data_IF_531614359874
#
_entry.id   IF_531614359874
#
_cell.length_a   1.000
_cell.length_b   1.000
_cell.length_c   1.000
_cell.angle_alpha   90.00
_cell.angle_beta   90.00
_cell.angle_gamma   90.00
#
_symmetry.space_group_name_H-M   'P 1'
#
loop_
_entity.id
_entity.type
_entity.pdbx_description
1 polymer ?
#
# COMPACT_ATOMS: atom_id res chain seq x y z
N UNK A 1 77.08 -29.68 -51.48
CA UNK A 1 76.92 -29.07 -52.48
C UNK A 1 75.42 -28.59 -52.38
N UNK A 2 75.12 -27.98 -51.60
CA UNK A 2 73.12 -27.43 -52.33
C UNK A 2 73.12 -26.87 -53.50
N UNK A 3 72.84 -27.99 -54.47
CA UNK A 3 72.19 -27.68 -55.89
C UNK A 3 71.98 -26.67 -55.85
N UNK A 4 72.08 -25.67 -56.83
CA UNK A 4 70.93 -24.35 -56.88
C UNK A 4 69.39 -24.26 -57.07
N UNK A 5 69.40 -25.84 -58.03
CA UNK A 5 68.01 -25.97 -58.51
C UNK A 5 67.35 -26.54 -57.08
N UNK A 6 68.15 -27.33 -56.05
CA UNK A 6 67.21 -28.01 -54.76
C UNK A 6 66.88 -26.38 -54.07
N UNK A 7 67.46 -25.43 -53.83
CA UNK A 7 67.61 -23.99 -53.10
C UNK A 7 66.78 -23.32 -53.72
N UNK A 8 66.35 -23.18 -54.82
CA UNK A 8 65.07 -22.51 -55.76
C UNK A 8 64.32 -23.49 -55.50
N UNK A 9 63.59 -24.71 -55.59
CA UNK A 9 62.81 -24.84 -55.13
C UNK A 9 62.31 -24.64 -53.73
N UNK A 10 62.56 -25.22 -52.63
CA UNK A 10 62.87 -24.88 -51.62
C UNK A 10 62.40 -23.52 -51.34
N UNK A 11 63.01 -22.53 -51.73
CA UNK A 11 62.52 -20.91 -51.82
C UNK A 11 60.57 -20.75 -52.46
N UNK A 12 60.61 -21.26 -53.66
CA UNK A 12 59.20 -21.59 -54.52
C UNK A 12 58.36 -21.97 -53.10
N UNK A 13 58.11 -23.34 -52.24
CA UNK A 13 58.05 -23.57 -51.84
C UNK A 13 57.21 -22.91 -50.64
N UNK A 14 58.37 -21.94 -50.06
CA UNK A 14 58.60 -21.57 -48.98
C UNK A 14 57.54 -20.34 -49.19
N UNK A 15 57.63 -19.32 -50.47
CA UNK A 15 56.69 -18.50 -51.03
C UNK A 15 55.17 -18.73 -51.37
N UNK A 16 54.98 -19.83 -51.26
CA UNK A 16 53.57 -20.38 -51.91
C UNK A 16 53.20 -20.67 -50.92
N UNK A 17 53.38 -21.43 -49.07
CA UNK A 17 53.62 -21.29 -48.02
C UNK A 17 52.80 -20.16 -47.28
N UNK A 18 53.66 -19.71 -47.66
CA UNK A 18 53.86 -18.03 -47.03
C UNK A 18 52.34 -17.31 -47.33
N UNK A 19 52.12 -17.10 -49.04
CA UNK A 19 50.97 -16.90 -49.48
C UNK A 19 49.21 -17.98 -48.97
N UNK A 20 49.52 -19.00 -49.10
CA UNK A 20 48.58 -19.46 -48.39
C UNK A 20 48.37 -19.25 -47.05
N UNK A 21 49.57 -18.66 -46.09
CA UNK A 21 49.09 -18.66 -44.87
C UNK A 21 48.77 -17.35 -44.47
N UNK A 22 48.85 -16.29 -45.52
CA UNK A 22 48.51 -15.21 -45.10
C UNK A 22 47.46 -14.86 -46.01
N UNK A 23 46.79 -15.74 -46.83
CA UNK A 23 45.36 -16.10 -47.41
C UNK A 23 44.44 -16.56 -46.34
N UNK A 24 44.46 -17.11 -45.03
CA UNK A 24 43.37 -17.84 -44.29
C UNK A 24 43.35 -16.63 -43.41
N UNK A 25 42.50 -16.41 -42.87
CA UNK A 25 41.25 -15.71 -41.67
C UNK A 25 40.57 -16.48 -41.43
N UNK A 26 40.32 -16.57 -39.59
CA UNK A 26 39.49 -16.98 -38.57
C UNK A 26 38.02 -16.23 -38.38
N UNK A 27 37.31 -16.30 -38.60
CA UNK A 27 36.11 -15.56 -37.76
C UNK A 27 35.64 -16.45 -36.35
N UNK A 28 35.39 -16.13 -35.50
CA UNK A 28 34.73 -16.26 -34.45
C UNK A 28 32.98 -16.41 -34.04
N UNK A 29 32.64 -16.70 -33.23
CA UNK A 29 31.44 -16.95 -33.02
C UNK A 29 30.65 -15.69 -32.80
N UNK A 30 31.55 -14.72 -31.44
CA UNK A 30 31.81 -13.64 -31.36
C UNK A 30 31.93 -11.77 -32.19
N UNK A 31 32.61 -12.67 -33.36
CA UNK A 31 32.83 -11.77 -34.85
C UNK A 31 31.91 -12.29 -36.12
N UNK A 32 32.28 -11.25 -36.50
CA UNK A 32 31.63 -11.05 -38.06
C UNK A 32 32.46 -10.59 -38.27
N UNK A 33 33.14 -10.67 -40.40
CA UNK A 33 34.34 -10.19 -41.04
C UNK A 33 33.55 -9.88 -41.73
N UNK A 34 34.31 -8.03 -42.37
CA UNK A 34 34.34 -7.75 -43.56
C UNK A 34 35.17 -7.45 -44.51
N UNK A 35 34.98 -8.16 -45.72
CA UNK A 35 36.02 -8.18 -46.51
C UNK A 35 36.02 -7.14 -48.05
N UNK A 36 37.26 -5.92 -47.68
CA UNK A 36 37.10 -4.61 -48.01
C UNK A 36 38.29 -4.80 -49.54
N UNK A 37 37.51 -4.44 -50.41
CA UNK A 37 38.86 -4.21 -51.50
C UNK A 37 38.88 -3.11 -52.38
N UNK A 38 40.45 -2.61 -51.66
CA UNK A 38 40.21 -0.56 -52.28
C UNK A 38 39.38 0.29 -51.95
N UNK A 39 39.11 -0.15 -50.64
CA UNK A 39 37.91 0.60 -49.77
C UNK A 39 36.41 0.27 -49.86
N UNK A 40 36.19 -0.67 -51.14
CA UNK A 40 34.33 -1.28 -51.15
C UNK A 40 34.36 -2.59 -50.54
N UNK A 41 32.83 -2.54 -50.32
CA UNK A 41 32.57 -4.16 -49.62
C UNK A 41 32.58 -4.87 -50.83
N UNK A 42 33.43 -5.61 -50.87
CA UNK A 42 32.95 -7.14 -51.49
C UNK A 42 32.10 -8.18 -50.98
N UNK A 43 32.80 -8.35 -49.46
CA UNK A 43 31.62 -9.66 -48.74
C UNK A 43 31.62 -9.15 -47.41
N UNK A 44 30.22 -9.77 -47.19
CA UNK A 44 30.27 -10.26 -45.28
C UNK A 44 30.66 -11.83 -45.33
N UNK A 45 31.02 -11.73 -43.81
CA UNK A 45 31.24 -13.69 -43.65
C UNK A 45 30.73 -13.16 -42.39
N UNK A 46 29.21 -13.20 -41.57
CA UNK A 46 28.77 -13.09 -40.27
C UNK A 46 28.36 -15.12 -39.65
N UNK A 47 29.03 -16.25 -40.65
CA UNK A 47 29.11 -17.25 -39.83
C UNK A 47 30.56 -17.74 -39.36
N UNK A 48 30.90 -18.37 -38.14
CA UNK A 48 32.26 -18.87 -37.60
C UNK A 48 32.67 -19.32 -38.37
N UNK A 49 33.90 -19.49 -39.14
CA UNK A 49 34.76 -20.20 -39.33
C UNK A 49 35.64 -19.78 -40.46
N UNK A 50 36.50 -20.68 -41.16
CA UNK A 50 37.66 -20.47 -42.03
C UNK A 50 37.30 -19.90 -43.22
N UNK A 51 37.98 -18.71 -43.30
CA UNK A 51 37.66 -18.20 -44.94
C UNK A 51 39.32 -17.87 -45.41
N UNK A 52 39.40 -17.76 -46.68
CA UNK A 52 40.23 -16.94 -47.84
C UNK A 52 39.66 -15.47 -48.07
N UNK A 53 40.91 -14.84 -48.18
CA UNK A 53 41.04 -13.55 -48.57
C UNK A 53 42.03 -13.87 -49.73
N UNK A 54 42.09 -12.79 -50.34
CA UNK A 54 43.91 -12.18 -51.13
C UNK A 54 44.82 -11.99 -50.38
N UNK A 55 46.19 -12.65 -50.33
CA UNK A 55 47.23 -12.23 -48.99
C UNK A 55 47.86 -10.93 -49.42
N UNK A 56 47.66 -9.95 -50.83
CA UNK A 56 48.09 -8.89 -50.85
C UNK A 56 47.55 -7.68 -50.56
N UNK A 57 47.67 -7.41 -48.89
CA UNK A 57 47.06 -6.71 -48.30
C UNK A 57 48.26 -5.77 -48.31
N UNK A 58 49.07 -5.64 -48.55
CA UNK A 58 49.91 -4.40 -48.89
C UNK A 58 49.71 -3.31 -50.07
N UNK A 59 48.79 -3.82 -50.61
CA UNK A 59 48.37 -3.24 -51.98
C UNK A 59 46.22 -2.69 -51.45
N UNK A 60 46.25 -2.87 -50.78
CA UNK A 60 44.89 -2.67 -50.25
C UNK A 60 43.78 -3.63 -50.67
N UNK A 61 44.07 -4.21 -51.54
CA UNK A 61 43.68 -5.20 -52.37
C UNK A 61 42.17 -6.43 -51.65
N UNK A 62 42.38 -6.64 -50.43
CA UNK A 62 41.65 -7.20 -49.69
C UNK A 62 42.07 -7.28 -48.41
N UNK A 63 41.31 -6.17 -46.98
CA UNK A 63 41.98 -5.71 -46.13
C UNK A 63 40.53 -6.47 -44.86
N UNK A 64 40.33 -7.14 -44.01
CA UNK A 64 39.39 -8.04 -43.59
C UNK A 64 39.45 -6.69 -42.51
N UNK A 65 37.84 -6.24 -41.81
CA UNK A 65 37.77 -5.43 -40.51
C UNK A 65 36.92 -6.21 -39.98
N UNK A 66 37.29 -6.92 -38.77
CA UNK A 66 36.24 -7.64 -37.73
C UNK A 66 35.39 -6.64 -37.08
N UNK A 67 34.38 -7.15 -36.81
CA UNK A 67 33.08 -6.21 -36.21
C UNK A 67 32.53 -7.40 -35.08
N UNK A 68 31.73 -6.59 -34.14
CA UNK A 68 31.56 -7.86 -33.23
C UNK A 68 30.13 -8.22 -33.32
N UNK A 69 29.71 -9.37 -33.27
CA UNK A 69 28.17 -10.01 -33.07
C UNK A 69 27.48 -10.32 -31.71
N UNK A 70 27.68 -9.47 -30.85
CA UNK A 70 27.66 -9.33 -29.75
C UNK A 70 26.81 -8.54 -29.14
N UNK A 71 25.71 -8.36 -28.03
CA UNK A 71 24.96 -7.57 -27.21
C UNK A 71 26.00 -6.42 -26.87
N UNK A 72 25.77 -5.18 -27.41
CA UNK A 72 26.99 -4.37 -26.89
C UNK A 72 25.63 -3.18 -26.10
N UNK A 73 26.30 -2.37 -25.37
CA UNK A 73 26.01 -1.83 -24.63
C UNK A 73 26.54 -0.38 -24.09
N UNK A 74 25.81 1.10 -24.35
CA UNK A 74 26.86 2.24 -24.05
C UNK A 74 25.61 2.79 -23.48
N UNK A 75 25.82 3.85 -22.56
CA UNK A 75 25.46 4.51 -21.46
C UNK A 75 25.29 6.04 -21.69
N UNK A 76 23.90 6.70 -21.44
CA UNK A 76 23.82 8.43 -21.45
C UNK A 76 23.33 8.53 -20.01
N UNK A 77 24.24 9.24 -19.33
CA UNK A 77 24.72 9.78 -18.29
C UNK A 77 24.03 10.89 -18.34
N UNK A 78 23.42 11.47 -17.00
CA UNK A 78 22.72 13.11 -16.47
C UNK A 78 22.13 13.83 -17.17
N UNK A 79 21.55 12.89 -18.04
CA UNK A 79 20.75 13.65 -18.51
C UNK A 79 19.34 14.92 -18.51
N UNK A 80 19.72 16.10 -18.50
CA UNK A 80 18.63 16.89 -17.90
C UNK A 80 17.99 17.15 -18.44
N UNK A 81 16.30 16.43 -18.65
CA UNK A 81 14.92 16.24 -19.30
C UNK A 81 14.22 17.01 -18.42
N UNK A 82 13.15 17.79 -19.15
CA UNK A 82 11.80 18.61 -18.35
C UNK A 82 10.66 17.94 -18.88
N UNK A 83 9.39 17.65 -18.18
CA UNK A 83 8.46 17.22 -17.50
C UNK A 83 7.66 18.22 -18.09
N UNK A 84 6.28 18.02 -18.73
CA UNK A 84 4.92 18.44 -18.92
C UNK A 84 4.50 19.23 -17.82
N UNK A 85 4.84 19.32 -16.62
CA UNK A 85 5.26 20.09 -14.83
C UNK A 85 6.01 20.80 -15.10
N UNK A 86 7.08 21.36 -16.16
CA UNK A 86 7.75 22.47 -16.10
C UNK A 86 9.08 21.88 -15.15
N UNK A 87 9.09 20.57 -14.31
CA UNK A 87 10.19 20.05 -13.52
C UNK A 87 11.45 19.79 -14.19
N UNK A 88 12.73 19.60 -13.58
CA UNK A 88 13.79 19.14 -14.52
C UNK A 88 14.31 17.93 -13.84
N UNK A 89 14.65 16.77 -14.51
CA UNK A 89 15.35 15.40 -14.07
C UNK A 89 16.11 15.63 -14.32
N UNK A 90 17.36 14.62 -13.85
CA UNK A 90 18.58 14.04 -14.38
C UNK A 90 18.37 12.38 -14.51
N UNK A 91 18.31 11.96 -15.57
CA UNK A 91 18.28 10.68 -15.99
C UNK A 91 19.95 10.16 -16.37
N UNK A 92 19.64 8.88 -16.38
CA UNK A 92 20.53 7.78 -16.46
C UNK A 92 19.90 6.99 -17.34
N UNK A 93 20.49 6.82 -18.77
CA UNK A 93 19.77 5.74 -19.25
C UNK A 93 20.76 4.59 -20.66
N UNK A 94 20.76 3.61 -20.67
CA UNK A 94 21.16 2.70 -21.60
C UNK A 94 20.74 2.10 -22.39
N UNK A 95 21.33 1.82 -23.77
CA UNK A 95 21.02 0.86 -24.52
C UNK A 95 21.78 -0.08 -24.55
N UNK A 96 21.09 -1.11 -24.88
CA UNK A 96 21.70 -2.16 -25.67
C UNK A 96 21.36 -2.61 -27.00
N UNK A 97 21.87 -3.20 -27.80
CA UNK A 97 22.47 -2.86 -29.13
C UNK A 97 22.89 -3.99 -29.64
N UNK A 98 22.81 -4.71 -30.52
CA UNK A 98 23.88 -5.79 -31.56
C UNK A 98 23.56 -5.06 -33.16
N UNK A 99 24.86 -5.58 -33.83
CA UNK A 99 24.82 -4.64 -35.09
C UNK A 99 24.94 -5.95 -36.01
N UNK A 100 23.29 -5.65 -36.27
CA UNK A 100 22.82 -6.94 -37.15
C UNK A 100 22.76 -7.09 -38.84
N UNK A 101 23.24 -5.59 -39.36
CA UNK A 101 23.59 -5.60 -40.64
C UNK A 101 25.41 -4.73 -40.77
N UNK A 102 26.13 -5.72 -40.54
CA UNK A 102 27.91 -4.98 -40.93
C UNK A 102 27.93 -4.51 -42.12
N UNK A 103 27.44 -4.95 -43.14
CA UNK A 103 27.42 -4.20 -44.61
C UNK A 103 26.86 -2.63 -44.48
N UNK A 104 25.92 -2.18 -44.09
CA UNK A 104 24.91 -1.35 -43.35
C UNK A 104 25.82 -0.33 -42.72
N UNK A 105 26.27 -1.00 -41.42
CA UNK A 105 26.92 -0.43 -40.46
C UNK A 105 28.29 0.25 -41.00
N UNK A 106 29.13 -0.66 -41.78
CA UNK A 106 30.23 0.33 -42.32
C UNK A 106 30.16 1.23 -43.43
N UNK A 107 28.84 0.99 -43.94
CA UNK A 107 28.61 2.17 -45.46
C UNK A 107 27.89 3.28 -44.70
N UNK A 108 27.22 3.25 -43.78
CA UNK A 108 27.34 4.47 -42.60
C UNK A 108 27.77 5.64 -41.57
N UNK A 109 29.26 4.57 -40.89
CA UNK A 109 30.20 4.61 -40.00
C UNK A 109 31.01 4.28 -39.89
N UNK A 110 31.50 3.70 -40.74
CA UNK A 110 33.10 3.39 -41.60
C UNK A 110 33.61 2.03 -40.70
N UNK A 111 32.63 1.59 -40.24
CA UNK A 111 32.67 0.51 -38.95
C UNK A 111 33.05 1.14 -38.05
N UNK A 112 33.22 2.18 -37.40
CA UNK A 112 33.36 2.76 -36.36
C UNK A 112 32.68 2.46 -35.25
N UNK A 113 32.42 2.18 -34.12
CA UNK A 113 31.76 1.94 -32.83
C UNK A 113 31.38 3.00 -32.19
N UNK A 114 32.60 4.55 -32.07
CA UNK A 114 32.19 5.38 -31.63
C UNK A 114 31.34 6.83 -32.24
N UNK A 115 31.51 6.65 -33.59
CA UNK A 115 30.80 7.46 -34.40
C UNK A 115 29.06 6.54 -34.34
N UNK A 116 29.20 5.45 -34.46
CA UNK A 116 27.51 5.00 -34.21
C UNK A 116 26.70 5.29 -33.12
N UNK A 117 28.01 4.67 -31.93
CA UNK A 117 27.18 5.54 -30.58
C UNK A 117 27.03 6.76 -30.53
N UNK A 118 27.47 7.87 -30.75
CA UNK A 118 27.38 8.91 -30.97
C UNK A 118 26.27 9.46 -31.34
N UNK A 119 25.62 8.99 -32.65
CA UNK A 119 24.69 9.39 -33.93
C UNK A 119 23.65 8.89 -32.50
N UNK A 120 23.50 7.46 -31.79
CA UNK A 120 22.60 7.03 -30.88
C UNK A 120 22.43 7.75 -30.17
N UNK A 121 23.38 8.03 -29.57
CA UNK A 121 23.43 8.88 -28.22
C UNK A 121 22.48 10.49 -28.41
N UNK A 122 22.98 11.22 -29.58
CA UNK A 122 21.93 12.40 -29.92
C UNK A 122 20.64 12.01 -30.03
N UNK A 123 20.33 10.99 -30.66
CA UNK A 123 19.25 10.48 -31.14
C UNK A 123 18.24 9.83 -29.90
N UNK A 124 19.09 9.10 -28.54
CA UNK A 124 18.56 8.64 -27.57
C UNK A 124 18.01 9.94 -26.79
N UNK A 125 18.79 11.24 -26.29
CA UNK A 125 18.31 12.37 -25.90
C UNK A 125 17.46 13.16 -26.27
N UNK A 126 17.50 13.37 -27.46
CA UNK A 126 15.90 14.06 -28.04
C UNK A 126 15.11 12.83 -28.16
N UNK A 127 14.67 11.68 -28.12
CA UNK A 127 13.46 10.81 -27.98
C UNK A 127 13.49 10.80 -26.09
N UNK A 128 13.86 10.51 -25.54
CA UNK A 128 13.76 11.03 -23.98
C UNK A 128 13.01 12.23 -23.57
N UNK A 129 13.75 13.41 -24.30
CA UNK A 129 13.15 14.86 -24.06
C UNK A 129 11.74 14.84 -24.42
N UNK A 130 11.27 14.27 -25.51
CA UNK A 130 10.07 14.07 -26.20
C UNK A 130 8.77 13.26 -25.48
N UNK A 131 9.97 12.39 -24.96
CA UNK A 131 8.68 11.03 -23.93
C UNK A 131 8.38 11.69 -22.33
N UNK A 132 9.68 12.16 -22.20
CA UNK A 132 9.56 12.95 -20.92
C UNK A 132 8.41 14.13 -21.01
N UNK A 133 8.55 15.36 -22.01
CA UNK A 133 8.42 16.22 -22.21
C UNK A 133 6.55 16.31 -22.28
N UNK A 134 5.81 14.93 -22.55
CA UNK A 134 4.62 15.05 -23.10
C UNK A 134 4.22 14.10 -21.21
N UNK A 135 4.57 13.84 -20.32
CA UNK A 135 4.21 12.89 -19.67
C UNK A 135 5.07 13.81 -18.52
N UNK A 136 3.82 13.99 -17.11
CA UNK A 136 4.12 14.31 -15.81
C UNK A 136 4.95 13.48 -15.00
N UNK A 137 5.86 14.25 -13.83
CA UNK A 137 6.69 13.55 -12.95
C UNK A 137 6.24 11.98 -12.60
N UNK A 138 4.93 11.93 -12.51
CA UNK A 138 4.27 10.56 -11.96
C UNK A 138 4.47 9.32 -12.61
N UNK A 139 4.24 9.49 -14.03
CA UNK A 139 4.05 8.67 -15.10
C UNK A 139 5.97 8.19 -14.94
N UNK A 140 7.28 9.04 -14.69
CA UNK A 140 7.84 8.39 -14.50
C UNK A 140 8.47 7.75 -13.53
N UNK A 141 7.56 7.29 -12.70
CA UNK A 141 7.73 7.02 -11.13
C UNK A 141 6.69 5.64 -10.71
N UNK A 142 5.89 5.11 -11.95
CA UNK A 142 4.38 4.46 -12.01
C UNK A 142 4.90 3.14 -12.95
N UNK A 143 3.85 2.40 -13.34
CA UNK A 143 3.68 1.58 -14.40
C UNK A 143 3.96 1.87 -16.00
N UNK A 144 3.99 3.61 -16.28
CA UNK A 144 3.80 4.12 -16.98
C UNK A 144 5.58 4.13 -17.74
N UNK A 145 6.36 3.86 -16.95
CA UNK A 145 7.34 3.55 -16.86
C UNK A 145 8.28 2.43 -18.06
N UNK A 146 7.63 1.60 -18.45
CA UNK A 146 7.41 0.52 -18.96
C UNK A 146 7.01 0.76 -20.74
N UNK A 147 5.65 1.87 -20.31
CA UNK A 147 5.28 2.32 -22.36
C UNK A 147 6.15 3.17 -22.56
N UNK A 148 6.72 4.04 -21.50
CA UNK A 148 7.56 5.01 -22.06
C UNK A 148 8.83 5.01 -22.69
N UNK A 149 9.44 3.62 -22.07
CA UNK A 149 10.91 3.17 -22.83
C UNK A 149 10.56 2.09 -24.34
N UNK A 150 9.45 1.19 -24.14
CA UNK A 150 9.18 1.21 -25.37
C UNK A 150 8.62 2.22 -26.06
N UNK A 151 8.47 3.27 -26.42
CA UNK A 151 7.93 4.21 -26.98
C UNK A 151 9.67 4.85 -27.15
N UNK A 152 10.17 5.42 -26.11
CA UNK A 152 11.91 5.57 -26.80
C UNK A 152 12.47 4.42 -27.61
N UNK A 153 12.19 3.12 -27.59
CA UNK A 153 12.78 2.10 -28.22
C UNK A 153 12.57 2.15 -29.67
N UNK A 154 11.11 2.33 -29.78
CA UNK A 154 10.62 2.44 -30.58
C UNK A 154 11.45 3.56 -31.91
N UNK A 155 11.29 4.54 -31.55
CA UNK A 155 11.91 5.84 -32.00
C UNK A 155 13.27 5.62 -32.44
N UNK A 156 14.10 5.05 -31.42
CA UNK A 156 15.26 4.84 -31.40
C UNK A 156 15.76 3.47 -32.38
N UNK A 157 14.70 3.00 -33.03
CA UNK A 157 14.33 1.68 -34.14
C UNK A 157 15.06 2.08 -35.33
N UNK A 158 14.34 2.89 -35.61
CA UNK A 158 14.48 3.80 -36.92
C UNK A 158 15.59 4.01 -37.40
N UNK A 159 16.05 5.03 -36.60
CA UNK A 159 17.90 5.60 -36.80
C UNK A 159 18.50 4.34 -36.62
N UNK A 160 18.60 3.05 -35.87
CA UNK A 160 19.22 2.29 -35.35
C UNK A 160 19.52 1.12 -36.77
N UNK A 161 18.02 1.14 -37.59
CA UNK A 161 18.28 0.12 -38.73
C UNK A 161 18.49 0.94 -40.03
N UNK A 162 18.63 2.37 -39.78
CA UNK A 162 19.79 3.21 -40.73
C UNK A 162 21.14 2.71 -40.50
N UNK A 163 21.80 3.03 -39.45
CA UNK A 163 23.18 2.45 -38.93
C UNK A 163 23.35 0.78 -39.39
N UNK A 164 22.75 -0.45 -39.34
CA UNK A 164 22.39 -1.25 -39.29
C UNK A 164 22.37 -2.42 -38.15
N UNK A 165 22.01 -1.29 -37.14
CA UNK A 165 22.02 -1.75 -35.96
C UNK A 165 20.72 -1.92 -35.51
N UNK A 166 20.63 -3.17 -34.19
CA UNK A 166 19.21 -3.74 -33.58
C UNK A 166 18.90 -3.96 -32.76
N UNK A 167 18.01 -2.39 -31.97
CA UNK A 167 17.92 -2.06 -30.56
C UNK A 167 17.09 -3.79 -30.09
N UNK A 168 17.94 -3.83 -28.92
CA UNK A 168 17.69 -5.32 -28.04
C UNK A 168 16.62 -4.25 -26.89
N UNK A 169 17.34 -3.46 -26.06
CA UNK A 169 16.85 -3.31 -25.33
C UNK A 169 16.53 -1.77 -24.93
N UNK A 170 16.61 -0.81 -24.01
CA UNK A 170 16.52 0.66 -23.63
C UNK A 170 15.79 0.90 -22.44
N UNK A 171 16.80 1.23 -21.08
CA UNK A 171 16.44 1.23 -19.81
C UNK A 171 16.83 2.36 -19.27
N UNK A 172 16.01 3.13 -18.22
CA UNK A 172 16.80 3.79 -17.59
C UNK A 172 17.44 3.71 -16.33
N UNK A 173 18.72 3.39 -15.86
CA UNK A 173 19.23 3.46 -14.69
C UNK A 173 18.57 3.83 -13.45
N UNK A 174 18.48 5.75 -13.18
CA UNK A 174 17.84 6.14 -12.53
C UNK A 174 17.34 7.66 -12.89
N UNK A 175 15.98 7.72 -12.25
CA UNK A 175 15.54 9.50 -12.78
C UNK A 175 15.17 9.97 -11.09
N UNK A 176 16.35 11.10 -11.19
CA UNK A 176 16.23 11.84 -10.01
C UNK A 176 15.77 13.23 -10.32
N UNK A 177 15.10 13.87 -9.13
CA UNK A 177 14.97 15.07 -9.58
C UNK A 177 15.84 16.03 -9.11
N UNK A 178 16.25 17.45 -10.20
CA UNK A 178 17.41 17.83 -9.23
C UNK A 178 17.26 18.57 -8.03
N UNK A 179 18.26 18.81 -7.07
CA UNK A 179 18.38 18.96 -6.03
C UNK A 179 17.62 20.35 -5.65
N UNK A 180 17.16 21.44 -6.73
CA UNK A 180 16.91 22.36 -6.32
C UNK A 180 15.29 21.98 -6.27
N UNK A 181 14.47 21.23 -7.23
CA UNK A 181 12.98 20.96 -7.02
C UNK A 181 12.95 20.01 -6.13
N UNK A 182 13.54 18.87 -5.94
CA UNK A 182 13.67 17.81 -4.88
C UNK A 182 13.11 18.62 -3.78
N UNK A 183 13.58 19.35 -2.84
CA UNK A 183 13.06 20.67 -1.55
C UNK A 183 11.81 21.07 -1.54
N UNK A 184 11.80 21.56 -3.01
CA UNK A 184 10.13 21.72 -2.50
C UNK A 184 9.41 20.89 -3.16
N UNK A 185 9.43 20.03 -3.87
CA UNK A 185 8.40 18.83 -4.11
C UNK A 185 8.40 18.37 -2.68
N UNK A 186 9.15 17.80 -1.91
CA UNK A 186 9.55 17.00 -0.77
C UNK A 186 8.48 17.61 0.45
N UNK A 187 8.62 18.74 0.19
CA UNK A 187 7.94 19.71 1.27
C UNK A 187 6.67 19.71 0.57
N UNK A 188 6.23 20.32 -0.38
CA UNK A 188 4.97 20.04 -0.77
C UNK A 188 3.75 18.47 -0.33
N UNK A 189 4.96 17.35 -0.75
CA UNK A 189 4.26 15.97 -0.42
C UNK A 189 4.33 15.88 0.71
N UNK A 190 4.94 16.21 1.30
CA UNK A 190 4.98 16.14 3.29
C UNK A 190 3.84 16.79 3.78
N UNK A 191 3.56 17.81 2.72
CA UNK A 191 2.08 18.91 3.77
C UNK A 191 0.65 18.20 2.87
N UNK A 192 1.47 17.73 2.01
CA UNK A 192 -0.17 16.84 1.14
C UNK A 192 -0.74 15.51 2.07
N UNK A 193 0.34 15.05 2.38
CA UNK A 193 0.85 13.75 3.23
C UNK A 193 -0.06 14.13 4.90
N UNK A 194 0.69 15.10 5.41
CA UNK A 194 0.02 15.59 6.74
C UNK A 194 -1.35 16.15 6.42
N UNK A 195 -1.60 16.80 5.29
CA UNK A 195 -3.12 17.51 5.17
C UNK A 195 -4.32 16.17 4.98
N UNK A 196 -3.63 15.03 4.51
CA UNK A 196 -4.92 13.83 3.91
C UNK A 196 -4.71 13.10 5.07
N UNK A 197 -3.77 12.69 6.28
CA UNK A 197 -3.44 12.49 7.37
C UNK A 197 -4.81 12.84 8.51
N UNK A 198 -4.34 14.20 8.32
CA UNK A 198 -5.39 14.83 9.35
C UNK A 198 -7.12 15.11 8.84
N UNK A 199 -6.94 15.03 7.59
CA UNK A 199 -8.73 14.53 7.00
C UNK A 199 -9.14 13.07 7.25
N UNK A 200 -7.89 11.80 7.60
CA UNK A 200 -8.32 10.60 7.75
C UNK A 200 -8.73 10.50 9.21
N UNK A 201 -7.90 11.61 10.29
CA UNK A 201 -8.12 11.42 11.77
C UNK A 201 -9.12 12.44 12.25
N UNK A 202 -9.70 13.41 11.56
CA UNK A 202 -10.91 13.92 11.29
C UNK A 202 -12.09 13.43 11.22
N UNK A 203 -12.33 12.51 10.02
CA UNK A 203 -13.14 11.69 9.92
C UNK A 203 -13.37 10.45 10.48
N UNK A 204 -12.48 10.05 11.11
CA UNK A 204 -12.24 8.80 12.02
C UNK A 204 -12.94 8.86 13.63
N UNK A 205 -12.57 10.13 13.88
CA UNK A 205 -13.48 10.82 15.07
C UNK A 205 -14.38 11.52 14.80
N UNK A 206 -14.77 11.66 14.11
CA UNK A 206 -16.35 12.59 13.88
C UNK A 206 -17.20 10.75 13.28
N UNK A 207 -16.68 9.90 12.72
CA UNK A 207 -17.29 8.59 13.17
C UNK A 207 -17.41 7.98 14.08
N UNK A 208 -16.22 8.04 15.10
CA UNK A 208 -16.24 7.83 16.15
C UNK A 208 -16.74 8.03 17.08
N UNK A 209 -17.10 9.34 17.34
CA UNK A 209 -18.00 9.85 18.19
C UNK A 209 -19.59 10.53 18.01
N UNK A 210 -20.11 10.26 16.65
CA UNK A 210 -20.89 9.35 16.72
C UNK A 210 -21.75 8.00 16.40
N UNK A 211 -20.75 7.56 16.50
CA UNK A 211 -21.17 6.01 16.94
C UNK A 211 -20.69 5.76 18.40
N UNK A 212 -20.36 6.29 19.29
CA UNK A 212 -20.55 6.84 20.58
C UNK A 212 -22.02 7.24 21.02
N UNK A 213 -22.02 8.54 20.18
CA UNK A 213 -23.13 9.30 20.80
C UNK A 213 -24.48 8.08 20.42
N UNK A 214 -24.71 7.07 19.43
CA UNK A 214 -25.45 6.66 19.25
C UNK A 214 -25.60 5.27 20.47
N UNK A 215 -24.37 4.96 20.60
CA UNK A 215 -24.67 3.69 21.63
C UNK A 215 -24.93 4.34 23.34
N UNK A 216 -24.72 5.35 23.14
CA UNK A 216 -25.07 6.11 24.79
C UNK A 216 -26.66 6.74 24.80
N UNK A 217 -27.05 6.80 23.67
CA UNK A 217 -28.42 7.26 23.46
C UNK A 217 -29.12 5.51 23.46
N UNK A 218 -28.72 5.01 23.15
CA UNK A 218 -29.07 3.33 23.16
C UNK A 218 -28.86 2.63 24.75
N UNK A 219 -28.07 3.16 25.72
CA UNK A 219 -28.21 2.86 26.72
C UNK A 219 -29.28 3.45 27.61
N UNK A 220 -29.55 4.59 27.38
CA UNK A 220 -30.22 5.50 28.36
C UNK A 220 -31.59 4.93 27.91
N UNK A 221 -32.02 4.27 26.83
CA UNK A 221 -33.01 4.21 26.15
C UNK A 221 -33.60 2.78 26.62
N UNK A 222 -32.69 1.88 26.57
CA UNK A 222 -32.83 0.40 26.84
C UNK A 222 -32.78 0.34 28.49
N UNK A 223 -32.30 1.22 29.45
CA UNK A 223 -32.02 1.46 31.07
C UNK A 223 -34.10 1.89 31.29
N UNK A 224 -34.05 2.79 30.58
CA UNK A 224 -35.01 3.58 30.63
C UNK A 224 -36.31 2.51 30.54
N UNK A 225 -36.78 1.24 29.36
CA UNK A 225 -37.31 0.74 29.17
C UNK A 225 -37.81 -0.13 30.16
N UNK A 226 -36.23 -0.88 30.68
CA UNK A 226 -36.17 -2.00 31.99
C UNK A 226 -37.01 -1.21 32.77
N UNK A 227 -36.54 -0.25 33.12
CA UNK A 227 -36.81 0.40 34.37
C UNK A 227 -38.85 0.52 34.52
N UNK A 228 -39.29 1.29 32.94
CA UNK A 228 -40.17 1.25 33.03
C UNK A 228 -41.29 -0.46 33.41
N UNK A 229 -40.81 -0.76 32.63
CA UNK A 229 -40.56 -2.25 32.39
C UNK A 229 -40.87 -3.07 33.57
N UNK A 230 -39.93 -2.75 34.98
CA UNK A 230 -39.84 -3.29 36.60
C UNK A 230 -40.92 -2.85 36.87
N UNK A 231 -40.81 -1.21 37.00
CA UNK A 231 -42.11 -0.65 37.56
C UNK A 231 -43.35 -1.16 37.35
N UNK A 232 -43.92 -1.40 36.07
CA UNK A 232 -45.26 -1.82 35.73
C UNK A 232 -44.94 -3.24 36.25
N UNK A 233 -44.81 -4.49 36.34
CA UNK A 233 -44.11 -5.57 36.64
C UNK A 233 -44.51 -5.63 38.25
N UNK A 234 -43.93 -4.41 38.71
CA UNK A 234 -43.93 -4.12 40.39
C UNK A 234 -45.71 -4.09 40.60
N UNK A 235 -46.20 -2.97 40.04
CA UNK A 235 -47.30 -2.61 40.40
C UNK A 235 -48.57 -3.70 40.11
N UNK A 236 -48.10 -4.75 38.76
CA UNK A 236 -49.28 -5.11 38.64
C UNK A 236 -48.83 -6.80 39.76
N UNK A 237 -47.82 -6.84 40.40
CA UNK A 237 -47.17 -7.36 41.05
C UNK A 237 -47.96 -7.13 42.82
N UNK A 238 -47.91 -5.98 43.09
CA UNK A 238 -48.31 -5.18 43.96
C UNK A 238 -49.96 -5.21 43.94
N UNK A 239 -50.41 -5.17 42.33
CA UNK A 239 -52.11 -4.95 42.32
C UNK A 239 -52.37 -6.78 42.92
N UNK A 240 -52.33 -7.80 42.34
CA UNK A 240 -52.17 -9.21 42.24
C UNK A 240 -52.05 -9.44 43.57
N UNK A 241 -50.99 -9.11 44.51
CA UNK A 241 -50.51 -9.69 46.15
C UNK A 241 -51.79 -8.70 46.62
N UNK A 242 -52.46 -7.84 46.43
CA UNK A 242 -53.30 -6.79 47.13
C UNK A 242 -55.04 -7.55 47.16
N UNK A 243 -55.07 -7.88 45.87
CA UNK A 243 -56.12 -8.67 45.46
C UNK A 243 -56.40 -10.02 46.13
N UNK A 244 -55.14 -10.93 46.27
CA UNK A 244 -55.44 -11.72 47.09
C UNK A 244 -55.62 -11.87 48.27
N UNK A 245 -55.05 -10.60 49.32
CA UNK A 245 -55.10 -10.64 50.35
C UNK A 245 -56.31 -10.20 50.94
N UNK A 246 -56.76 -8.87 50.10
CA UNK A 246 -58.46 -9.03 49.91
C UNK A 246 -59.49 -9.95 49.90
N UNK A 247 -59.16 -10.68 48.90
CA UNK A 247 -60.02 -12.05 48.40
C UNK A 247 -60.14 -13.03 50.37
N UNK A 248 -58.36 -13.44 50.68
CA UNK A 248 -58.39 -13.89 52.05
C UNK A 248 -59.36 -13.04 53.33
N UNK A 249 -59.20 -11.76 53.52
CA UNK A 249 -59.45 -11.18 54.65
C UNK A 249 -61.20 -11.27 54.54
N UNK A 250 -62.09 -11.48 52.94
CA UNK A 250 -63.58 -11.10 52.97
C UNK A 250 -63.90 -12.58 53.39
N UNK A 251 -63.15 -13.90 53.17
CA UNK A 251 -63.70 -15.17 53.91
C UNK A 251 -63.68 -15.57 55.18
N UNK A 252 -62.89 -14.44 56.40
CA UNK A 252 -63.33 -14.63 57.55
C UNK A 252 -62.66 -13.31 58.11
N UNK A 253 -63.43 -12.19 58.40
CA UNK A 253 -62.99 -10.95 58.76
C UNK A 253 -62.64 -11.43 60.51
N UNK A 254 -62.98 -11.94 61.52
CA UNK A 254 -62.94 -11.83 62.35
C UNK A 254 -61.70 -12.65 63.00
N UNK A 255 -61.56 -13.83 62.09
CA UNK A 255 -60.37 -15.01 62.39
C UNK A 255 -59.07 -14.21 61.85
N UNK A 256 -58.92 -13.27 60.53
CA UNK A 256 -57.85 -12.08 59.78
C UNK A 256 -57.88 -11.29 61.32
N UNK A 257 -58.11 -10.51 62.38
CA UNK A 257 -58.31 -9.32 62.93
C UNK A 257 -57.66 -9.81 64.06
N UNK A 258 -57.95 -10.77 64.61
CA UNK A 258 -57.69 -12.00 65.89
C UNK A 258 -55.83 -12.30 65.11
N UNK A 259 -55.68 -12.92 64.07
CA UNK A 259 -54.29 -13.08 63.68
C UNK A 259 -53.26 -11.93 63.19
N UNK A 260 -53.97 -11.08 62.88
CA UNK A 260 -53.10 -10.15 62.41
C UNK A 260 -52.89 -9.02 63.55
N UNK A 261 -53.85 -9.01 65.25
CA UNK A 261 -53.21 -8.27 66.22
C UNK A 261 -51.96 -9.70 67.04
N UNK A 262 -52.28 -10.61 66.68
CA UNK A 262 -51.07 -11.96 67.43
C UNK A 262 -50.02 -11.62 66.83
N UNK A 263 -50.00 -11.64 65.20
CA UNK A 263 -48.78 -11.34 64.79
C UNK A 263 -47.94 -10.05 65.07
N UNK A 264 -48.94 -8.93 65.36
CA UNK A 264 -48.41 -7.20 65.73
C UNK A 264 -47.46 -7.42 67.16
N UNK A 265 -48.53 -8.57 68.11
CA UNK A 265 -47.79 -8.25 69.24
C UNK A 265 -46.64 -9.43 69.41
N UNK A 266 -46.21 -10.37 68.45
CA UNK A 266 -45.31 -11.16 68.49
C UNK A 266 -44.35 -10.13 67.97
N UNK A 267 -44.50 -9.65 66.92
CA UNK A 267 -43.40 -8.40 66.42
C UNK A 267 -42.51 -6.91 67.17
N UNK A 268 -43.96 -6.78 67.94
CA UNK A 268 -43.79 -5.72 68.38
C UNK A 268 -43.23 -6.04 70.09
N UNK A 269 -43.48 -6.89 70.63
CA UNK A 269 -43.31 -7.00 71.47
C UNK A 269 -41.96 -8.48 72.42
N UNK A 270 -40.96 -8.60 70.83
CA UNK A 270 -40.29 -9.43 70.99
C UNK A 270 -39.08 -8.89 70.79
N UNK A 271 -38.66 -8.09 71.10
CA UNK A 271 -37.34 -7.09 70.46
C UNK A 271 -36.58 -6.53 72.33
N UNK A 272 -35.58 -6.89 73.02
CA UNK A 272 -35.41 -6.50 74.29
C UNK A 272 -35.16 -4.95 74.45
N UNK A 273 -34.64 -4.20 73.52
CA UNK A 273 -34.73 -2.95 73.43
C UNK A 273 -35.97 -1.90 73.26
N UNK A 274 -37.54 -2.34 73.37
CA UNK A 274 -38.26 -1.64 72.91
C UNK A 274 -38.98 -1.56 74.15
N UNK A 275 -39.51 0.14 74.51
CA UNK A 275 -39.43 0.83 75.98
C UNK A 275 -40.86 1.14 74.94
N UNK A 276 -41.68 0.34 75.13
CA UNK A 276 -43.92 0.86 74.98
C UNK A 276 -44.33 1.20 76.11
N UNK A 277 -44.61 2.48 75.71
CA UNK A 277 -45.36 3.62 76.40
C UNK A 277 -47.06 3.43 75.95
N UNK A 278 -47.88 2.58 76.59
CA UNK A 278 -49.10 2.39 76.18
C UNK A 278 -49.79 2.74 77.49
N UNK A 279 -51.15 3.34 76.96
CA UNK A 279 -52.56 3.04 77.91
C UNK A 279 -53.16 1.78 78.15
N UNK A 280 -53.53 1.43 78.94
CA UNK A 280 -53.76 -0.25 78.93
C UNK A 280 -55.05 -0.41 78.40
N UNK A 281 -56.10 0.56 77.91
CA UNK A 281 -57.59 0.54 77.17
C UNK A 281 -56.80 1.39 75.69
N UNK A 282 -55.90 0.87 75.12
CA UNK A 282 -55.51 0.68 73.89
C UNK A 282 -56.18 -0.06 72.91
N UNK A 283 -56.66 0.18 71.62
CA UNK A 283 -57.34 -0.42 70.82
C UNK A 283 -56.35 -1.77 70.03
N UNK A 284 -54.75 -1.36 70.63
CA UNK A 284 -53.87 -2.64 70.04
C UNK A 284 -54.15 -3.15 71.29
N UNK A 285 -54.51 -3.60 72.44
CA UNK A 285 -54.55 -4.69 73.30
C UNK A 285 -56.02 -5.10 73.18
N UNK A 286 -57.05 -5.14 72.27
CA UNK A 286 -58.27 -5.12 72.14
C UNK A 286 -58.61 -6.92 72.57
N UNK A 287 -57.39 -7.87 71.59
CA UNK A 287 -57.76 -9.47 71.86
C UNK A 287 -56.82 -9.92 73.04
N UNK A 288 -56.09 -9.29 73.56
CA UNK A 288 -55.15 -9.37 75.18
C UNK A 288 -56.19 -9.22 76.62
N UNK A 289 -57.19 -8.30 76.38
CA UNK A 289 -58.00 -8.38 77.00
C UNK A 289 -59.49 -9.15 77.17
N UNK A 290 -59.80 -9.46 76.16
CA UNK A 290 -60.70 -9.97 75.73
C UNK A 290 -60.95 -11.25 74.26
N UNK A 291 -61.52 -12.61 74.48
CA UNK A 291 -60.96 -13.47 73.27
C UNK A 291 -61.98 -13.27 72.14
N UNK A 292 -62.70 -12.41 71.81
CA UNK A 292 -63.99 -12.06 71.11
C UNK A 292 -63.40 -10.53 70.48
N UNK A 293 -62.65 -9.83 71.50
CA UNK A 293 -61.95 -8.99 70.99
C UNK A 293 -62.96 -7.20 71.14
N UNK A 294 -64.17 -7.31 71.90
CA UNK A 294 -64.97 -6.76 71.76
C UNK A 294 -64.62 -5.16 72.80
N UNK A 295 -65.15 -4.15 72.17
CA UNK A 295 -64.26 -2.84 73.31
C UNK A 295 -65.05 -2.56 74.21
N UNK A 296 -64.50 -1.83 75.34
CA UNK A 296 -65.52 -1.75 76.48
C UNK A 296 -65.28 -0.42 76.75
N UNK A 297 -66.78 0.48 76.74
CA UNK A 297 -66.95 1.41 77.02
C UNK A 297 -65.90 2.35 77.94
N UNK A 298 -65.68 3.72 77.58
CA UNK A 298 -64.99 4.53 78.11
C UNK A 298 -65.49 5.01 79.54
N UNK A 299 -65.02 4.89 80.68
CA UNK A 299 -65.58 5.51 81.88
C UNK A 299 -65.17 6.81 81.75
N UNK A 300 -66.63 7.64 81.88
CA UNK A 300 -67.03 8.76 81.92
C UNK A 300 -65.21 10.00 82.73
N UNK A 301 -65.21 10.83 82.31
CA UNK A 301 -64.19 12.06 83.39
C UNK A 301 -65.05 12.60 84.49
N UNK A 302 -64.83 12.57 85.66
CA UNK A 302 -65.17 12.95 86.26
C UNK A 302 -65.16 14.47 86.63
N UNK A 303 -65.82 15.63 87.32
CA UNK A 303 -66.24 16.70 87.30
C UNK A 303 -64.47 17.17 87.76
N UNK A 304 -63.61 18.83 86.44
CA UNK A 304 -63.15 18.96 87.16
C UNK A 304 -62.78 20.29 88.39
N UNK A 305 -62.06 20.28 89.36
CA UNK A 305 -61.93 21.00 90.40
C UNK A 305 -61.74 22.63 89.86
N UNK A 306 -62.37 23.31 90.37
CA UNK A 306 -61.44 24.94 89.79
C UNK A 306 -60.13 25.25 91.20
N UNK A 307 -59.83 26.25 90.02
CA UNK A 307 -58.32 26.83 90.61
C UNK A 307 -58.75 28.41 91.02
N UNK A 308 -58.59 28.36 92.09
CA UNK A 308 -58.50 29.54 93.20
C UNK A 308 -57.43 30.37 92.64
N UNK A 309 -57.50 31.76 92.06
CA UNK A 309 -56.58 32.65 92.20
C UNK A 309 -56.45 33.24 93.02
N UNK A 310 -54.75 33.40 93.15
CA UNK A 310 -54.34 34.72 93.69
C UNK A 310 -52.48 34.65 93.01
#
# INVERSE_FOLDING_TARGET
MINNRSSIILIVLAAVLFVVYSSVFVVNERQQAIVVRFGQIREVKSEPGLYFKLPFGFMDADRVQYVEDQALRFDLDNIRVQVSGGKFYEVDAFVVYKISDPRRFRQTVSGDRESAESRLRTRLDASLRRVYGLRGFEAALSDERASMMREVRTDLSADAESLGLNIEDVRIRRTDLTQEVSQQTFDRMKAERLAEAELIRARGNEEGQRRRAIADRQVVEIVAEAQRDSEILRGEGEAERTQIFADAFQRDPGFFEFYRSMAAYSQSIGSPDTTIVLSPHSEFFRYFNSADGADQPLPTPGPAAPTTTD
#
